data_IF_854892334678
#
_entry.id   IF_854892334678
#
_cell.length_a   1.000
_cell.length_b   1.000
_cell.length_c   1.000
_cell.angle_alpha   90.00
_cell.angle_beta   90.00
_cell.angle_gamma   90.00
#
_symmetry.space_group_name_H-M   'P 1'
#
loop_
_entity.id
_entity.type
_entity.pdbx_description
1 polymer ?
#
# COMPACT_ATOMS: atom_id res chain seq x y z
N UNK A 1 30.48 5.09 2.85
CA UNK A 1 29.35 4.73 1.85
C UNK A 1 28.14 4.58 2.15
N UNK A 2 27.74 5.35 2.28
CA UNK A 2 26.53 5.67 2.39
C UNK A 2 25.87 5.56 1.16
N UNK A 3 24.48 4.77 1.38
CA UNK A 3 23.23 4.12 0.23
C UNK A 3 23.11 5.57 0.16
N UNK A 4 23.43 6.00 -1.03
CA UNK A 4 22.28 7.34 -1.49
C UNK A 4 21.15 7.19 -1.91
N UNK A 5 20.14 8.23 -1.96
CA UNK A 5 18.72 8.09 -2.87
C UNK A 5 18.66 7.36 -4.27
N UNK A 6 20.12 7.79 -4.97
CA UNK A 6 20.08 6.92 -6.57
C UNK A 6 20.00 5.42 -5.89
N UNK A 7 20.78 4.73 -5.51
CA UNK A 7 21.15 3.47 -4.81
C UNK A 7 19.76 2.89 -4.24
N UNK A 8 18.84 3.63 -3.64
CA UNK A 8 17.89 3.15 -2.86
C UNK A 8 16.53 2.95 -4.15
N UNK A 9 16.58 4.42 -5.21
CA UNK A 9 15.66 4.41 -5.60
C UNK A 9 15.53 3.17 -6.59
N UNK A 10 16.77 2.73 -7.24
CA UNK A 10 17.19 1.24 -7.79
C UNK A 10 17.21 -0.08 -6.91
N UNK A 11 16.99 0.17 -6.04
CA UNK A 11 16.97 -0.95 -5.00
C UNK A 11 15.08 -1.28 -5.25
N UNK A 12 14.28 -0.19 -5.07
CA UNK A 12 13.07 -0.14 -4.89
C UNK A 12 12.30 -0.95 -6.58
N UNK A 13 12.67 -0.36 -7.50
CA UNK A 13 12.34 -0.68 -9.37
C UNK A 13 12.80 -1.81 -9.21
N UNK A 14 13.81 -3.00 -8.84
CA UNK A 14 13.82 -4.26 -8.67
C UNK A 14 13.09 -5.03 -7.98
N UNK A 15 12.60 -4.17 -6.80
CA UNK A 15 11.30 -5.08 -6.07
C UNK A 15 10.09 -4.54 -6.77
N UNK A 16 9.93 -3.70 -7.18
CA UNK A 16 8.94 -3.89 -8.23
C UNK A 16 8.25 -4.31 -9.47
N UNK A 17 9.92 -5.00 -10.57
CA UNK A 17 10.30 -5.53 -11.32
C UNK A 17 9.53 -7.16 -11.13
N UNK A 18 10.18 -7.41 -9.86
CA UNK A 18 10.11 -9.01 -9.02
C UNK A 18 8.32 -8.86 -8.75
N UNK A 19 8.03 -8.20 -7.90
CA UNK A 19 6.89 -8.41 -7.15
C UNK A 19 5.87 -8.01 -8.13
N UNK A 20 5.77 -6.44 -8.98
CA UNK A 20 4.85 -5.87 -9.71
C UNK A 20 4.26 -4.71 -8.84
N UNK A 21 4.02 -3.56 -9.44
CA UNK A 21 3.49 -2.78 -9.04
C UNK A 21 1.63 -2.69 -7.96
N UNK A 22 1.09 -4.28 -8.20
CA UNK A 22 -0.39 -4.35 -7.89
C UNK A 22 0.33 -4.77 -6.51
N UNK A 23 1.54 -5.49 -6.23
CA UNK A 23 1.68 -6.23 -4.76
C UNK A 23 2.29 -4.94 -4.21
N UNK A 24 2.77 -4.17 -4.28
CA UNK A 24 3.49 -2.84 -3.28
C UNK A 24 2.15 -2.65 -3.71
N UNK A 25 1.09 -1.82 -3.98
CA UNK A 25 0.00 -1.33 -3.84
C UNK A 25 -0.94 -2.04 -2.60
N UNK A 26 -1.18 -3.26 -2.71
CA UNK A 26 -1.76 -3.94 -1.74
C UNK A 26 -1.42 -4.01 -0.65
N UNK A 27 0.00 -4.50 -0.79
CA UNK A 27 1.11 -4.05 1.01
C UNK A 27 0.61 -3.10 1.43
N UNK A 28 0.95 -2.17 0.64
CA UNK A 28 1.06 -0.84 1.73
C UNK A 28 -0.54 0.04 1.25
N UNK A 29 -1.47 -0.67 0.89
CA UNK A 29 -2.95 -0.56 1.37
C UNK A 29 -3.21 -1.29 2.73
N UNK A 30 -2.80 -2.45 2.66
CA UNK A 30 -2.99 -2.79 4.30
C UNK A 30 -2.29 -2.33 5.16
N UNK A 31 -0.82 -2.15 5.21
CA UNK A 31 -0.35 -1.16 6.12
C UNK A 31 -0.99 0.50 6.52
N UNK A 32 -1.60 0.20 5.36
CA UNK A 32 -1.87 2.09 5.71
C UNK A 32 -3.35 1.76 6.75
N UNK A 33 -4.21 0.71 6.20
CA UNK A 33 -5.23 0.53 7.09
C UNK A 33 -5.00 0.29 8.46
N UNK A 34 -3.83 -0.80 8.78
CA UNK A 34 -3.63 -1.09 10.08
C UNK A 34 -2.99 0.25 11.00
N UNK A 35 -2.19 1.26 10.04
CA UNK A 35 -1.97 2.48 10.81
C UNK A 35 -3.09 3.22 11.00
N UNK A 36 -4.12 3.46 10.33
CA UNK A 36 -4.93 3.94 10.41
C UNK A 36 -5.59 3.78 11.55
N UNK A 37 -6.13 2.60 12.12
CA UNK A 37 -6.90 1.97 12.82
C UNK A 37 -5.93 2.38 14.15
N UNK A 38 -4.25 2.04 14.48
CA UNK A 38 -3.29 2.46 15.41
C UNK A 38 -3.91 3.24 15.64
N UNK A 39 -3.35 4.51 14.96
CA UNK A 39 -3.84 6.02 15.18
C UNK A 39 -5.26 6.09 16.10
N UNK A 40 -6.62 5.60 15.35
CA UNK A 40 -7.54 5.97 15.87
C UNK A 40 -7.74 5.59 17.08
N UNK A 41 -6.86 4.40 17.55
CA UNK A 41 -7.15 3.78 19.13
C UNK A 41 -6.19 4.64 20.22
N UNK A 42 -5.16 5.02 19.23
CA UNK A 42 -3.91 5.92 19.95
C UNK A 42 -4.59 7.20 20.52
N UNK A 43 -5.23 7.73 19.68
CA UNK A 43 -5.76 9.68 19.73
C UNK A 43 -7.02 9.04 20.53
N UNK A 44 -7.95 8.36 20.51
CA UNK A 44 -9.53 8.12 20.60
C UNK A 44 -10.48 8.85 20.23
N UNK A 45 -10.20 9.19 18.92
CA UNK A 45 -11.42 10.13 18.00
C UNK A 45 -11.64 9.29 16.94
N UNK A 46 -13.01 8.79 17.55
CA UNK A 46 -14.25 7.86 16.81
C UNK A 46 -14.21 8.49 15.47
N UNK A 47 -12.83 8.60 14.21
CA UNK A 47 -13.44 8.50 12.88
C UNK A 47 -14.22 7.39 12.60
N UNK A 48 -15.26 7.35 12.16
CA UNK A 48 -16.13 6.22 11.65
C UNK A 48 -15.66 6.80 10.18
N UNK A 49 -15.34 5.50 9.58
CA UNK A 49 -14.71 5.43 8.31
C UNK A 49 -15.09 4.28 7.21
N UNK A 50 -15.42 4.83 6.58
CA UNK A 50 -16.36 3.90 5.60
C UNK A 50 -15.66 2.84 4.81
N UNK A 51 -15.63 1.75 4.51
CA UNK A 51 -15.48 0.49 4.09
C UNK A 51 -15.33 0.85 2.66
N UNK A 52 -13.96 1.40 2.33
CA UNK A 52 -13.69 1.74 0.76
C UNK A 52 -12.74 0.53 0.15
N UNK A 53 -13.61 -0.42 -0.25
CA UNK A 53 -12.97 -1.26 -2.16
C UNK A 53 -11.79 -1.99 -1.08
N UNK A 54 -12.13 -3.60 -1.15
CA UNK A 54 -11.63 -4.47 -1.45
C UNK A 54 -12.67 -5.08 -2.85
N UNK A 55 -12.40 -4.95 -3.62
CA UNK A 55 -12.93 -5.36 -5.31
C UNK A 55 -12.82 -4.27 -6.72
N UNK A 56 -11.65 -3.69 -6.96
CA UNK A 56 -11.36 -3.68 -8.10
C UNK A 56 -10.04 -3.66 -8.76
N UNK A 57 -9.74 -5.03 -9.10
CA UNK A 57 -9.11 -5.37 -10.12
C UNK A 57 -9.37 -6.92 -10.99
N UNK A 58 -10.25 -7.59 -10.32
CA UNK A 58 -10.60 -8.96 -11.13
C UNK A 58 -11.90 -8.89 -11.92
N UNK A 59 -11.91 -7.83 -12.77
CA UNK A 59 -12.85 -8.25 -14.01
C UNK A 59 -12.10 -7.90 -15.24
N UNK A 60 -11.89 -8.93 -16.57
CA UNK A 60 -11.41 -9.10 -17.58
C UNK A 60 -13.19 -8.38 -18.16
N UNK A 61 -13.47 -7.48 -18.27
CA UNK A 61 -15.01 -7.23 -19.11
C UNK A 61 -14.06 -7.20 -20.46
N UNK A 62 -14.85 -8.75 -20.96
CA UNK A 62 -14.85 -9.20 -22.06
C UNK A 62 -16.40 -9.32 -22.90
N UNK A 63 -16.58 -8.76 -23.93
CA UNK A 63 -17.44 -7.77 -24.72
C UNK A 63 -18.85 -8.33 -24.47
#
# INVERSE_FOLDING_TARGET
MSLGLGEILIIIIVIVLIFGVGFVTKFFGALGRGVREFKKEASGEEYKEEEEEEEKKEQPKNP
#
